data_IF_133332285092
#
_entry.id   IF_133332285092
#
_cell.length_a   1.000
_cell.length_b   1.000
_cell.length_c   1.000
_cell.angle_alpha   90.00
_cell.angle_beta   90.00
_cell.angle_gamma   90.00
#
_symmetry.space_group_name_H-M   'P 1'
#
loop_
_entity.id
_entity.type
_entity.pdbx_description
1 polymer ?
#
# COMPACT_ATOMS: atom_id res chain seq x y z
N UNK A 1 18.95 5.02 -1.09
CA UNK A 1 17.72 3.74 -0.78
C UNK A 1 17.03 4.69 0.16
N UNK A 2 15.84 4.98 0.10
CA UNK A 2 14.52 5.42 1.04
C UNK A 2 14.68 4.37 1.54
N UNK A 3 14.49 4.48 3.13
CA UNK A 3 14.58 3.33 4.36
C UNK A 3 12.87 3.43 4.33
N UNK A 4 12.25 2.70 4.53
CA UNK A 4 10.70 2.89 5.21
C UNK A 4 10.82 2.31 6.57
N UNK A 5 10.77 3.74 7.14
CA UNK A 5 10.64 3.19 8.53
C UNK A 5 8.50 2.94 8.58
N UNK A 6 9.00 1.39 8.95
CA UNK A 6 7.58 0.56 9.52
C UNK A 6 7.28 0.41 10.58
N UNK A 7 6.30 0.48 11.12
CA UNK A 7 5.95 0.66 12.67
C UNK A 7 5.94 -0.89 13.07
N UNK A 8 6.47 -1.12 14.37
CA UNK A 8 7.34 -2.43 14.90
C UNK A 8 6.11 -3.21 14.35
N UNK A 9 4.68 -3.22 15.01
CA UNK A 9 3.33 -3.72 14.46
C UNK A 9 3.38 -4.41 12.90
N UNK A 10 3.70 -3.21 12.27
CA UNK A 10 2.98 -3.69 10.51
C UNK A 10 3.86 -4.82 10.22
N UNK A 11 5.70 -4.58 10.48
CA UNK A 11 6.17 -5.62 10.50
C UNK A 11 6.38 -6.96 11.05
N UNK A 12 5.82 -6.63 12.12
CA UNK A 12 5.50 -8.32 12.55
C UNK A 12 4.39 -8.86 12.21
N UNK A 13 3.12 -8.39 11.80
CA UNK A 13 1.97 -8.42 11.02
C UNK A 13 3.03 -9.50 9.55
N UNK A 14 3.83 -8.22 8.85
CA UNK A 14 4.21 -8.87 7.61
C UNK A 14 4.73 -10.15 8.06
N UNK A 15 5.75 -10.28 9.05
CA UNK A 15 6.09 -11.60 9.51
C UNK A 15 5.81 -12.74 9.51
N UNK A 16 4.46 -12.68 10.32
CA UNK A 16 3.67 -13.65 10.94
C UNK A 16 2.60 -14.13 9.84
N UNK A 17 2.58 -13.30 8.35
CA UNK A 17 2.03 -13.81 7.22
C UNK A 17 3.16 -14.67 6.31
N UNK A 18 4.52 -14.15 6.29
CA UNK A 18 5.40 -14.75 5.84
C UNK A 18 5.69 -15.81 6.03
N UNK A 19 5.73 -16.30 7.73
CA UNK A 19 5.85 -17.88 8.13
C UNK A 19 4.67 -18.69 8.10
N UNK A 20 3.67 -18.14 7.64
CA UNK A 20 2.55 -18.94 6.88
C UNK A 20 3.06 -20.09 5.84
N UNK A 21 4.07 -19.79 5.60
CA UNK A 21 4.04 -20.37 4.05
C UNK A 21 4.36 -19.80 2.88
N UNK A 22 3.08 -18.97 2.55
CA UNK A 22 2.16 -19.01 1.79
C UNK A 22 3.37 -18.24 0.31
N UNK A 23 4.42 -16.89 1.22
CA UNK A 23 4.88 -15.95 0.26
C UNK A 23 5.77 -15.53 1.16
N UNK A 24 7.05 -15.02 0.36
CA UNK A 24 8.37 -14.35 1.14
C UNK A 24 8.20 -13.25 1.66
N UNK A 25 8.51 -12.59 2.63
CA UNK A 25 8.46 -11.06 3.13
C UNK A 25 8.73 -9.92 1.85
N UNK A 26 9.73 -10.44 1.01
CA UNK A 26 10.04 -9.27 -0.45
C UNK A 26 8.37 -9.78 -0.94
N UNK A 27 8.09 -10.50 -1.45
CA UNK A 27 6.82 -10.68 -2.23
C UNK A 27 5.46 -10.36 -1.51
N UNK A 28 5.22 -10.19 0.22
CA UNK A 28 4.62 -9.61 1.10
C UNK A 28 4.52 -8.21 0.19
N UNK A 29 5.95 -7.67 0.67
CA UNK A 29 6.00 -5.94 0.64
C UNK A 29 6.23 -5.92 -0.83
N UNK A 30 6.31 -6.67 -1.72
CA UNK A 30 5.77 -5.64 -2.92
C UNK A 30 4.69 -5.83 -3.23
N UNK A 31 3.38 -6.84 -3.20
CA UNK A 31 2.34 -6.89 -2.82
C UNK A 31 1.42 -5.81 -1.99
N UNK A 32 1.52 -5.13 -0.85
CA UNK A 32 1.40 -4.16 -0.15
C UNK A 32 1.70 -3.09 -1.01
N UNK A 33 3.28 -2.91 -1.88
CA UNK A 33 3.46 -1.23 -2.12
C UNK A 33 2.10 -1.35 -3.61
N UNK A 34 2.39 -2.51 -4.17
CA UNK A 34 1.28 -2.63 -5.57
C UNK A 34 0.01 -1.98 -4.99
N UNK A 35 -0.29 -2.60 -4.22
CA UNK A 35 -1.87 -2.66 -3.58
C UNK A 35 -2.32 -0.63 -2.95
N UNK A 36 -1.39 -0.12 -2.50
CA UNK A 36 -0.78 1.27 -2.25
C UNK A 36 -0.80 2.11 -3.30
N UNK A 37 -0.13 1.66 -4.22
CA UNK A 37 -0.22 2.32 -5.33
C UNK A 37 -1.47 2.34 -6.33
N UNK A 38 -2.21 1.35 -6.13
CA UNK A 38 -3.31 1.72 -6.65
C UNK A 38 -4.25 2.15 -6.04
N UNK A 39 -4.02 2.44 -5.05
CA UNK A 39 -5.17 2.58 -4.05
C UNK A 39 -4.97 4.49 -4.01
N UNK A 40 -3.68 5.05 -4.21
CA UNK A 40 -3.14 5.86 -4.48
C UNK A 40 -3.43 6.69 -5.81
N UNK A 41 -3.27 6.34 -6.72
CA UNK A 41 -4.19 6.56 -7.95
C UNK A 41 -5.27 6.52 -8.30
N UNK A 42 -6.12 5.56 -7.47
CA UNK A 42 -7.32 5.83 -7.10
C UNK A 42 -8.25 6.56 -6.71
N UNK A 43 -7.70 7.42 -5.34
CA UNK A 43 -7.68 8.52 -4.82
C UNK A 43 -7.33 9.65 -5.35
N UNK A 44 -6.47 10.02 -6.51
CA UNK A 44 -6.12 10.92 -7.21
C UNK A 44 -7.20 10.92 -8.17
N UNK A 45 -8.13 10.24 -8.69
CA UNK A 45 -8.85 10.27 -10.04
C UNK A 45 -10.32 10.62 -8.83
N UNK A 46 -10.90 10.30 -7.53
CA UNK A 46 -11.78 10.80 -6.97
C UNK A 46 -11.48 12.36 -6.78
N UNK A 47 -10.65 12.85 -6.42
CA UNK A 47 -10.06 13.98 -6.35
C UNK A 47 -10.33 15.30 -7.32
N UNK A 48 -9.89 14.34 -8.32
CA UNK A 48 -9.82 14.98 -9.83
C UNK A 48 -11.33 14.97 -10.19
N UNK A 49 -12.31 14.21 -9.81
CA UNK A 49 -13.83 14.09 -10.31
C UNK A 49 -14.38 15.07 -9.40
N UNK A 50 -14.24 15.12 -7.97
CA UNK A 50 -14.53 16.31 -7.41
C UNK A 50 -14.68 17.50 -7.81
N UNK A 51 -13.36 17.83 -7.91
CA UNK A 51 -12.63 18.87 -8.95
C UNK A 51 -13.67 19.16 -10.38
N UNK A 52 -13.95 18.61 -10.74
CA UNK A 52 -14.73 18.85 -11.96
C UNK A 52 -16.07 19.17 -11.36
N UNK A 53 -17.01 18.52 -10.73
CA UNK A 53 -18.55 18.73 -10.08
C UNK A 53 -18.10 20.18 -9.68
N UNK A 54 -17.55 20.41 -8.83
CA UNK A 54 -17.34 21.88 -7.67
C UNK A 54 -17.08 22.87 -8.78
N UNK A 55 -16.75 22.72 -10.25
CA UNK A 55 -17.09 24.20 -11.22
C UNK A 55 -17.68 24.34 -11.76
N UNK A 56 -18.65 23.28 -11.53
CA UNK A 56 -20.52 23.65 -12.15
C UNK A 56 -20.73 24.25 -11.29
#
# INVERSE_FOLDING_TARGET
>A
MLELELEDDLIRQIEDVADSGCFSKDELLQSILEAWRYHQSYIHRLENMVQIINIK
#
